data_IF_171121911859
#
_entry.id   IF_171121911859
#
_cell.length_a   1.000
_cell.length_b   1.000
_cell.length_c   1.000
_cell.angle_alpha   90.00
_cell.angle_beta   90.00
_cell.angle_gamma   90.00
#
_symmetry.space_group_name_H-M   'P 1'
#
loop_
_entity.id
_entity.type
_entity.pdbx_description
1 polymer ?
#
# COMPACT_ATOMS: atom_id res chain seq x y z
N UNK A 1 22.38 5.92 27.95
CA UNK A 1 22.37 6.02 26.19
C UNK A 1 21.69 5.39 25.66
N UNK A 2 20.42 6.18 25.29
CA UNK A 2 18.92 5.60 24.55
C UNK A 2 19.42 5.68 22.84
N UNK A 3 19.93 4.67 22.47
CA UNK A 3 20.55 4.40 20.78
C UNK A 3 19.16 4.65 20.35
N UNK A 4 18.73 6.08 19.45
CA UNK A 4 17.59 6.65 18.46
C UNK A 4 18.01 5.23 17.65
N UNK A 5 17.87 4.14 17.11
CA UNK A 5 17.60 3.71 16.55
C UNK A 5 16.42 4.08 15.26
N UNK A 6 16.96 4.41 14.81
CA UNK A 6 16.24 4.68 13.04
C UNK A 6 15.59 3.24 13.32
N UNK A 7 14.16 3.04 13.08
CA UNK A 7 13.65 2.09 13.02
C UNK A 7 13.67 1.67 11.53
N UNK A 8 15.01 0.69 10.81
CA UNK A 8 14.37 0.37 9.22
C UNK A 8 13.30 -0.12 9.15
N UNK A 9 12.56 0.09 7.91
CA UNK A 9 11.18 -0.62 7.83
C UNK A 9 11.60 -2.08 7.10
N UNK A 10 10.52 -3.25 7.69
CA UNK A 10 10.84 -4.42 7.76
C UNK A 10 10.57 -4.77 6.12
N UNK A 11 9.77 -4.23 5.17
CA UNK A 11 9.54 -3.95 3.93
C UNK A 11 9.28 -3.10 3.77
N UNK A 12 9.43 -2.82 1.91
CA UNK A 12 8.92 -1.00 1.37
C UNK A 12 8.40 -1.72 0.26
N UNK A 13 7.67 -1.57 -0.83
CA UNK A 13 6.75 -1.62 -1.77
C UNK A 13 6.90 0.11 -2.36
N UNK A 14 6.98 0.33 -3.43
CA UNK A 14 6.78 1.63 -4.26
C UNK A 14 6.81 1.03 -5.83
N UNK A 15 5.65 1.35 -6.32
CA UNK A 15 5.86 0.52 -7.73
C UNK A 15 3.66 1.68 -8.74
N UNK A 16 4.17 1.80 -9.64
CA UNK A 16 3.11 2.19 -10.54
C UNK A 16 2.94 0.99 -11.46
N UNK A 17 1.50 0.93 -11.87
CA UNK A 17 0.73 0.33 -12.91
C UNK A 17 0.17 1.33 -13.65
N UNK A 18 0.51 1.01 -15.53
CA UNK A 18 -0.09 1.92 -16.37
C UNK A 18 -0.51 1.05 -17.43
N UNK A 19 -1.98 0.87 -17.85
CA UNK A 19 -2.40 0.30 -18.98
C UNK A 19 -4.10 0.77 -18.56
N UNK A 20 -5.02 1.44 -19.51
CA UNK A 20 -5.85 2.04 -18.93
C UNK A 20 -6.28 3.19 -17.58
N UNK A 21 -6.76 2.50 -16.38
CA UNK A 21 -6.18 2.84 -15.49
C UNK A 21 -4.76 2.71 -15.04
N UNK A 22 -4.58 3.87 -14.41
CA UNK A 22 -3.08 3.61 -13.59
C UNK A 22 -3.46 4.15 -11.97
N UNK A 23 -2.50 3.64 -11.38
CA UNK A 23 -2.09 4.12 -9.69
C UNK A 23 -0.73 3.70 -9.89
N UNK A 24 -0.09 4.66 -8.76
CA UNK A 24 1.19 4.71 -8.11
C UNK A 24 0.73 4.33 -6.64
N UNK A 25 1.87 3.46 -6.22
CA UNK A 25 1.64 3.27 -4.79
C UNK A 25 2.88 3.07 -4.08
N UNK A 26 2.85 3.36 -2.77
CA UNK A 26 4.17 3.31 -1.96
C UNK A 26 3.60 3.16 -0.32
N UNK A 27 4.28 1.42 0.02
CA UNK A 27 4.15 1.54 1.25
C UNK A 27 5.43 1.33 2.48
N UNK A 28 5.24 1.18 3.36
CA UNK A 28 6.69 0.80 3.85
C UNK A 28 6.01 0.35 5.60
N UNK A 29 6.32 -0.70 6.00
CA UNK A 29 5.65 -1.60 7.01
C UNK A 29 7.13 -1.91 7.86
N UNK A 30 6.56 -2.32 9.36
CA UNK A 30 7.54 -2.46 10.20
C UNK A 30 6.49 -3.54 11.32
N UNK A 31 7.15 -4.73 11.67
CA UNK A 31 6.40 -4.98 13.24
C UNK A 31 7.51 -4.64 14.51
N UNK A 32 7.03 -3.71 15.34
CA UNK A 32 7.46 -3.08 16.59
C UNK A 32 7.15 -4.29 17.76
N UNK A 33 7.77 -4.88 18.01
CA UNK A 33 7.21 -6.40 19.46
C UNK A 33 6.02 -6.63 19.11
N UNK A 34 5.64 -7.17 17.67
CA UNK A 34 4.15 -8.06 17.40
C UNK A 34 3.40 -6.86 16.89
N UNK A 35 3.27 -5.72 17.57
CA UNK A 35 2.94 -4.63 16.81
C UNK A 35 2.96 -3.99 15.21
N UNK A 36 1.91 -3.97 14.39
CA UNK A 36 1.86 -3.78 12.99
C UNK A 36 2.33 -1.77 12.79
N UNK A 37 2.91 -1.50 11.99
CA UNK A 37 3.47 0.07 11.77
C UNK A 37 3.71 0.20 10.73
N UNK A 38 3.25 1.43 9.84
CA UNK A 38 3.87 1.72 8.68
C UNK A 38 2.65 2.60 8.54
N UNK A 39 3.48 3.02 6.98
CA UNK A 39 2.34 4.06 6.02
C UNK A 39 1.92 3.50 4.80
N UNK A 40 1.27 3.61 4.05
CA UNK A 40 0.76 3.64 2.81
C UNK A 40 0.21 5.19 2.03
N UNK A 41 0.55 5.04 0.64
CA UNK A 41 0.10 6.55 0.13
C UNK A 41 0.46 6.43 -1.13
N UNK A 42 -0.05 7.02 -2.20
CA UNK A 42 -0.26 7.39 -3.13
C UNK A 42 -1.47 7.53 -4.30
N UNK A 43 -1.55 7.64 -5.86
CA UNK A 43 -2.53 8.05 -6.83
C UNK A 43 -3.33 6.98 -7.21
N UNK A 44 -4.42 7.22 -7.53
CA UNK A 44 -4.90 6.31 -8.59
C UNK A 44 -6.27 7.31 -9.41
N UNK A 45 -5.63 6.94 -11.00
CA UNK A 45 -6.40 7.23 -12.16
C UNK A 45 -7.04 5.85 -12.30
N UNK A 46 -8.54 6.37 -12.85
CA UNK A 46 -9.63 5.88 -13.24
C UNK A 46 -10.56 6.37 -14.25
N UNK A 47 -10.12 5.55 -15.56
CA UNK A 47 -11.05 5.80 -16.59
C UNK A 47 -12.83 5.42 -16.68
N UNK A 48 -13.32 6.03 -16.49
CA UNK A 48 -14.46 5.91 -16.42
C UNK A 48 -15.56 5.42 -18.08
N UNK A 49 -14.69 5.01 -19.20
CA UNK A 49 -15.27 5.66 -20.68
C UNK A 49 -16.03 6.53 -21.13
N UNK A 50 -16.08 8.17 -20.68
CA UNK A 50 -16.46 9.26 -20.92
C UNK A 50 -14.96 10.07 -20.87
N UNK A 51 -15.34 11.50 -20.95
CA UNK A 51 -13.94 12.36 -21.79
C UNK A 51 -13.23 12.53 -19.87
N UNK A 52 -12.92 12.08 -19.09
CA UNK A 52 -13.57 12.30 -17.44
C UNK A 52 -12.66 11.38 -17.08
N UNK A 53 -11.42 11.83 -16.73
CA UNK A 53 -10.80 10.60 -16.00
C UNK A 53 -10.67 10.82 -14.24
N UNK A 54 -10.43 10.03 -13.46
CA UNK A 54 -11.25 11.00 -11.89
C UNK A 54 -9.92 10.25 -11.52
N UNK A 55 -9.26 11.09 -10.51
CA UNK A 55 -8.22 10.46 -9.98
C UNK A 55 -8.26 10.69 -8.48
N UNK A 56 -7.94 9.78 -7.87
CA UNK A 56 -7.91 9.77 -6.32
C UNK A 56 -6.21 9.95 -5.68
N UNK A 57 -6.14 10.38 -4.83
CA UNK A 57 -5.42 10.26 -3.72
C UNK A 57 -5.53 9.60 -2.54
N UNK A 58 -4.61 8.88 -1.87
CA UNK A 58 -4.97 7.80 -0.93
C UNK A 58 -3.86 8.09 0.11
N UNK A 59 -3.95 7.81 1.55
CA UNK A 59 -3.09 7.57 2.42
C UNK A 59 -2.97 7.01 3.72
N UNK A 60 -2.88 6.30 4.70
CA UNK A 60 -2.65 6.18 5.93
C UNK A 60 -1.52 5.79 6.89
N UNK A 61 -1.46 5.91 7.93
CA UNK A 61 -0.08 5.67 8.61
C UNK A 61 -0.63 4.83 9.68
N UNK A 62 -1.78 3.81 9.81
CA UNK A 62 -2.30 3.04 10.75
C UNK A 62 -2.30 1.63 9.32
N UNK A 63 -1.51 0.95 9.76
CA UNK A 63 -1.23 -0.47 9.38
C UNK A 63 -1.66 -1.54 10.49
N UNK A 64 -2.09 -2.46 9.93
CA UNK A 64 -3.31 -3.14 10.47
C UNK A 64 -2.83 -5.05 10.61
N UNK A 65 -2.49 -5.34 9.75
CA UNK A 65 -1.76 -6.18 8.90
C UNK A 65 -0.32 -6.39 8.68
N UNK A 66 0.91 -6.46 8.75
CA UNK A 66 2.16 -7.20 8.42
C UNK A 66 2.42 -8.42 7.75
N UNK A 67 2.74 -8.45 6.74
CA UNK A 67 3.32 -10.01 6.76
C UNK A 67 4.87 -9.55 5.53
N UNK A 68 5.99 -10.15 5.83
CA UNK A 68 6.50 -10.44 4.59
C UNK A 68 7.52 -11.47 4.38
N UNK A 69 8.20 -12.03 2.99
CA UNK A 69 8.85 -13.04 3.09
C UNK A 69 10.21 -12.59 2.54
N UNK A 70 11.20 -12.60 2.98
CA UNK A 70 12.60 -12.16 2.39
C UNK A 70 12.85 -12.96 1.51
N UNK A 71 13.02 -14.59 1.25
CA UNK A 71 13.19 -15.10 0.63
C UNK A 71 12.43 -14.96 -0.68
N UNK A 72 11.65 -14.31 -1.04
CA UNK A 72 10.59 -14.10 -1.95
C UNK A 72 10.56 -12.59 -2.29
N UNK A 73 11.14 -11.58 -1.57
CA UNK A 73 11.11 -10.33 -1.64
C UNK A 73 9.52 -9.36 -1.86
N UNK A 74 8.39 -10.61 -0.88
CA UNK A 74 7.54 -10.44 -1.02
C UNK A 74 6.53 -9.64 0.03
N UNK A 75 5.98 -8.55 0.10
CA UNK A 75 5.37 -8.23 0.89
C UNK A 75 3.53 -8.20 0.98
N UNK A 76 3.18 -8.51 2.39
CA UNK A 76 1.35 -8.53 2.27
C UNK A 76 1.37 -7.45 3.57
N UNK A 77 0.21 -6.34 3.37
CA UNK A 77 -0.18 -5.59 4.13
C UNK A 77 -1.89 -4.86 4.22
N UNK A 78 -2.75 -4.78 5.20
CA UNK A 78 -3.32 -3.93 5.41
C UNK A 78 -3.27 -2.97 6.45
N UNK A 79 -3.86 -1.85 5.93
CA UNK A 79 -4.36 -0.54 6.39
C UNK A 79 -5.49 -0.35 6.48
N UNK A 80 -6.05 0.24 7.71
CA UNK A 80 -7.08 1.22 7.80
C UNK A 80 -7.21 2.44 8.15
N UNK A 81 -7.71 3.22 8.71
CA UNK A 81 -8.52 4.55 8.81
C UNK A 81 -7.98 5.14 7.46
N UNK A 82 -7.77 4.84 6.36
CA UNK A 82 -7.31 5.13 4.48
C UNK A 82 -7.85 6.50 4.43
N UNK A 83 -7.70 7.89 4.19
CA UNK A 83 -8.18 8.93 3.50
C UNK A 83 -8.19 8.54 2.10
N UNK A 84 -8.97 8.53 1.65
CA UNK A 84 -8.89 8.48 0.05
C UNK A 84 -9.60 10.42 -0.81
N UNK A 85 -9.18 10.79 -1.02
CA UNK A 85 -9.53 11.83 -1.70
C UNK A 85 -9.50 12.29 -3.12
N UNK A 86 -10.76 12.47 -4.04
CA UNK A 86 -11.05 12.47 -5.28
C UNK A 86 -10.94 14.14 -5.71
N UNK A 87 -10.54 14.63 -6.81
CA UNK A 87 -10.19 16.02 -7.11
C UNK A 87 -11.71 16.94 -6.72
N UNK A 88 -11.49 17.81 -6.40
CA UNK A 88 -12.75 18.67 -5.67
C UNK A 88 -13.76 18.12 -4.72
N UNK A 89 -13.74 16.97 -4.36
CA UNK A 89 -14.53 16.32 -3.48
C UNK A 89 -14.04 16.59 -1.97
N UNK A 90 -15.05 16.20 -1.03
CA UNK A 90 -15.06 16.17 0.33
C UNK A 90 -14.18 14.76 0.70
N UNK A 91 -12.87 14.59 1.10
CA UNK A 91 -12.21 13.48 1.67
C UNK A 91 -12.97 12.31 2.35
N UNK A 92 -12.98 11.16 1.69
CA UNK A 92 -13.85 9.94 2.57
C UNK A 92 -12.71 9.61 3.45
N UNK A 93 -12.89 9.69 4.73
CA UNK A 93 -12.07 8.56 5.68
C UNK A 93 -12.68 7.27 6.44
N UNK A 94 -12.52 6.44 7.13
CA UNK A 94 -11.99 5.04 7.39
C UNK A 94 -12.22 3.91 6.66
N UNK A 95 -11.52 4.33 4.86
CA UNK A 95 -11.40 3.31 4.19
C UNK A 95 -10.39 2.18 4.80
N UNK A 96 -10.08 1.47 4.02
CA UNK A 96 -8.89 0.29 4.30
C UNK A 96 -8.39 -0.08 3.00
N UNK A 97 -7.04 -0.57 3.15
CA UNK A 97 -6.30 -0.49 1.75
C UNK A 97 -5.54 -1.69 1.70
N UNK A 98 -5.30 -2.88 1.40
CA UNK A 98 -4.80 -3.83 0.94
C UNK A 98 -3.59 -3.84 0.35
N UNK A 99 -2.01 -4.00 0.35
CA UNK A 99 -1.47 -4.07 -0.83
C UNK A 99 -0.19 -5.93 -0.97
N UNK A 100 -0.14 -6.38 -1.93
CA UNK A 100 0.07 -7.80 -1.87
C UNK A 100 1.33 -7.41 -3.05
N UNK A 101 2.30 -7.84 -2.49
CA UNK A 101 3.51 -7.39 -3.68
C UNK A 101 4.38 -8.88 -4.01
N UNK A 102 4.80 -9.17 -4.92
CA UNK A 102 5.93 -10.18 -5.13
C UNK A 102 6.80 -9.60 -6.28
N UNK A 103 8.09 -9.30 -5.78
CA UNK A 103 9.13 -8.83 -6.66
C UNK A 103 9.47 -10.09 -7.69
N UNK A 104 9.59 -9.71 -8.84
CA UNK A 104 9.74 -10.12 -9.97
C UNK A 104 11.02 -9.74 -10.42
N UNK A 105 11.71 -8.66 -10.19
CA UNK A 105 13.14 -8.30 -10.73
C UNK A 105 13.87 -7.00 -10.10
N UNK A 106 14.34 -6.59 -10.53
CA UNK A 106 15.36 -5.22 -9.51
C UNK A 106 14.27 -4.08 -9.84
N UNK A 107 13.18 -4.32 -11.00
CA UNK A 107 12.51 -2.78 -11.57
C UNK A 107 11.33 -3.19 -11.63
N UNK A 108 10.67 -4.56 -11.23
CA UNK A 108 9.32 -4.83 -11.45
C UNK A 108 8.97 -6.20 -10.33
N UNK A 109 7.54 -5.71 -9.53
CA UNK A 109 6.49 -6.37 -9.02
C UNK A 109 5.45 -6.75 -9.41
N UNK A 110 4.88 -7.91 -9.15
CA UNK A 110 3.12 -8.28 -9.32
C UNK A 110 2.68 -8.33 -8.04
N UNK A 111 1.39 -8.08 -8.24
CA UNK A 111 0.70 -8.22 -7.04
C UNK A 111 -0.66 -7.64 -7.00
N UNK A 112 -1.36 -7.03 -6.22
CA UNK A 112 -2.21 -6.10 -6.21
C UNK A 112 -2.52 -5.07 -5.20
N UNK A 113 -3.17 -3.84 -5.58
CA UNK A 113 -3.57 -2.81 -4.35
C UNK A 113 -5.16 -2.42 -4.77
N UNK A 114 -5.88 -2.44 -3.23
CA UNK A 114 -6.91 -1.92 -3.08
C UNK A 114 -7.24 -1.22 -2.35
N UNK A 115 -8.29 -0.49 -2.45
CA UNK A 115 -8.79 0.35 -1.31
C UNK A 115 -10.70 0.13 -1.69
N UNK A 116 -10.90 0.15 -0.12
CA UNK A 116 -12.37 -0.12 0.16
C UNK A 116 -12.77 1.19 0.99
N UNK A 117 -13.67 2.03 0.51
CA UNK A 117 -14.34 3.18 1.43
C UNK A 117 -15.61 2.78 2.29
N UNK A 118 -15.94 3.04 2.98
CA UNK A 118 -17.57 3.19 3.94
C UNK A 118 -18.74 3.46 2.97
N UNK A 119 -18.35 4.72 1.95
CA UNK A 119 -19.38 4.80 1.05
C UNK A 119 -19.77 4.27 0.15
N UNK A 120 -19.01 3.14 -0.74
CA UNK A 120 -18.62 2.10 -1.27
C UNK A 120 -17.75 2.62 -2.63
N UNK A 121 -17.23 3.78 -2.54
CA UNK A 121 -15.21 3.70 -3.51
C UNK A 121 -15.11 2.59 -3.41
N UNK A 122 -14.56 1.84 -4.30
CA UNK A 122 -13.71 0.96 -4.59
C UNK A 122 -12.97 1.18 -5.68
N UNK A 123 -11.40 1.04 -5.30
CA UNK A 123 -10.36 1.18 -6.04
C UNK A 123 -9.62 -0.15 -5.98
N UNK A 124 -9.42 -0.52 -7.34
CA UNK A 124 -8.80 -2.17 -7.54
C UNK A 124 -7.75 -2.00 -8.72
N UNK A 125 -6.41 -2.60 -8.46
CA UNK A 125 -5.48 -2.75 -9.11
C UNK A 125 -4.44 -3.88 -9.49
N UNK A 126 -4.26 -4.53 -9.91
CA UNK A 126 -3.61 -5.95 -10.22
C UNK A 126 -2.97 -5.99 -11.40
N UNK A 127 -1.78 -6.61 -11.35
CA UNK A 127 -0.85 -7.32 -12.35
C UNK A 127 0.67 -6.63 -11.99
N UNK A 128 1.21 -6.43 -13.10
CA UNK A 128 2.60 -5.87 -12.79
C UNK A 128 3.21 -4.42 -13.01
N UNK A 129 3.29 -4.07 -11.46
CA UNK A 129 3.99 -2.75 -11.57
C UNK A 129 5.93 -2.55 -11.91
N UNK A 130 5.90 -0.89 -11.89
CA UNK A 130 7.09 -0.53 -12.07
C UNK A 130 7.36 -0.27 -11.30
N UNK A 131 8.56 -0.77 -10.51
CA UNK A 131 8.90 -0.40 -9.22
C UNK A 131 9.90 -1.23 -8.73
N UNK A 132 10.26 -0.86 -7.23
CA UNK A 132 10.93 -1.78 -6.33
C UNK A 132 10.13 -2.57 -5.29
N UNK A 133 10.40 -3.83 -4.17
CA UNK A 133 9.83 -3.96 -3.45
C UNK A 133 11.73 -4.49 -2.25
N UNK A 134 11.40 -4.02 -1.34
CA UNK A 134 12.91 -4.27 -0.54
C UNK A 134 11.95 -5.13 0.92
N UNK A 135 12.47 -6.25 1.00
CA UNK A 135 12.03 -6.98 1.95
C UNK A 135 13.71 -6.65 2.71
N UNK A 136 13.75 -6.15 4.09
CA UNK A 136 14.88 -6.30 5.04
C UNK A 136 14.87 -7.44 6.08
N UNK A 137 13.72 -7.72 6.70
CA UNK A 137 12.96 -9.03 7.22
C UNK A 137 12.00 -9.46 7.13
N UNK A 138 11.70 -10.75 7.40
CA UNK A 138 10.85 -11.94 7.44
C UNK A 138 9.83 -11.36 9.02
N UNK A 139 8.67 -10.77 8.65
CA UNK A 139 7.88 -10.96 9.53
C UNK A 139 6.89 -10.91 9.54
N UNK A 140 5.48 -11.16 10.08
CA UNK A 140 4.37 -11.40 10.47
C UNK A 140 4.03 -10.76 11.62
N UNK A 141 3.04 -9.86 11.91
CA UNK A 141 2.30 -9.29 13.04
C UNK A 141 0.71 -8.58 12.50
N UNK A 142 -0.05 -8.50 13.61
CA UNK A 142 -1.30 -8.31 13.46
C UNK A 142 -1.72 -7.20 14.97
N UNK A 143 -2.31 -6.47 15.32
CA UNK A 143 -2.95 -6.51 17.07
C UNK A 143 -3.27 -7.51 18.00
N UNK A 144 -2.71 -7.65 18.65
CA UNK A 144 -3.57 -8.37 19.66
C UNK A 144 -4.91 -8.01 20.09
N UNK A 145 -6.02 -8.66 19.71
CA UNK A 145 -7.28 -9.20 19.74
C UNK A 145 -7.48 -8.57 22.02
#
# INVERSE_FOLDING_TARGET
MKINQVIQADGVVQGTIGNGNSASVEAQVTCVNGVPTGNISGTAEVFSGGPDTRRFTFSSNSALIVATLRNLQSLGALFDNVTVQEDEFTPITGCRATIDATRLNSNQWIGSFNVTCPDGLQLFFYGTFSGQILVNRQVFCQPLL
#
